data_IF_243131070991
#
_entry.id   IF_243131070991
#
_cell.length_a   1.000
_cell.length_b   1.000
_cell.length_c   1.000
_cell.angle_alpha   90.00
_cell.angle_beta   90.00
_cell.angle_gamma   90.00
#
_symmetry.space_group_name_H-M   'P 1'
#
loop_
_entity.id
_entity.type
_entity.pdbx_description
1 polymer ?
#
# COMPACT_ATOMS: atom_id res chain seq x y z
N UNK A 1 -1.92 -34.12 -8.40
CA UNK A 1 -0.48 -33.83 -8.34
C UNK A 1 -0.45 -32.82 -9.65
N UNK A 2 0.37 -31.38 -9.26
CA UNK A 2 0.39 -30.54 -10.20
C UNK A 2 -0.66 -30.15 -10.92
N UNK A 3 -1.40 -28.91 -10.95
CA UNK A 3 -1.92 -27.80 -12.10
C UNK A 3 -2.15 -26.56 -11.02
N UNK A 4 -1.14 -26.38 -10.33
CA UNK A 4 -1.00 -25.03 -9.52
C UNK A 4 -0.26 -23.84 -10.14
N UNK A 5 0.59 -24.07 -11.18
CA UNK A 5 1.73 -23.32 -11.16
C UNK A 5 1.67 -22.63 -12.87
N UNK A 6 0.79 -22.75 -13.69
CA UNK A 6 0.28 -22.02 -14.48
C UNK A 6 -0.16 -20.57 -15.20
N UNK A 7 -0.88 -20.07 -14.35
CA UNK A 7 -1.70 -18.99 -14.32
C UNK A 7 -0.65 -17.52 -13.91
N UNK A 8 0.43 -17.80 -13.38
CA UNK A 8 1.52 -16.58 -12.92
C UNK A 8 2.37 -15.93 -14.21
N UNK A 9 2.48 -17.30 -14.97
CA UNK A 9 3.88 -17.02 -16.18
C UNK A 9 3.25 -16.87 -17.51
N UNK A 10 2.07 -16.92 -18.08
CA UNK A 10 1.24 -16.13 -18.67
C UNK A 10 1.32 -14.86 -19.21
N UNK A 11 1.16 -14.26 -18.15
CA UNK A 11 1.17 -12.41 -18.27
C UNK A 11 2.59 -12.31 -18.13
N UNK A 12 3.13 -12.76 -18.01
CA UNK A 12 4.60 -12.37 -18.19
C UNK A 12 5.56 -12.03 -19.70
N UNK A 13 4.54 -13.08 -20.81
CA UNK A 13 5.00 -13.19 -21.65
C UNK A 13 4.41 -12.61 -22.91
N UNK A 14 3.37 -11.74 -22.98
CA UNK A 14 2.41 -10.80 -23.78
C UNK A 14 3.98 -9.32 -23.90
N UNK A 15 5.15 -9.70 -23.71
CA UNK A 15 6.06 -8.61 -24.18
C UNK A 15 5.92 -8.75 -25.54
N UNK A 16 5.24 -7.93 -26.39
CA UNK A 16 5.17 -7.94 -28.20
C UNK A 16 6.45 -7.30 -28.29
N UNK A 17 7.60 -7.82 -28.11
CA UNK A 17 8.86 -7.61 -28.72
C UNK A 17 8.73 -6.38 -30.34
N UNK A 18 7.69 -5.71 -29.84
CA UNK A 18 8.16 -4.01 -30.63
C UNK A 18 9.49 -3.92 -30.80
N UNK A 19 10.39 -4.93 -32.29
CA UNK A 19 11.39 -4.49 -32.16
C UNK A 19 11.77 -2.86 -32.75
N UNK A 20 11.92 -2.11 -31.63
CA UNK A 20 11.84 -0.52 -31.78
C UNK A 20 13.42 -0.26 -31.86
N UNK A 21 13.99 0.27 -33.03
CA UNK A 21 14.89 0.38 -33.35
C UNK A 21 15.57 1.87 -33.17
N UNK A 22 14.71 2.57 -32.25
CA UNK A 22 15.05 3.68 -32.28
C UNK A 22 15.18 4.49 -30.42
N UNK A 23 14.66 3.52 -29.95
CA UNK A 23 14.85 3.84 -27.88
C UNK A 23 16.01 3.13 -27.55
N UNK A 24 17.37 3.92 -27.63
CA UNK A 24 18.57 3.34 -27.53
C UNK A 24 18.10 3.37 -25.94
N UNK A 25 17.95 4.49 -25.31
CA UNK A 25 18.09 4.99 -23.95
C UNK A 25 16.95 5.94 -23.55
N UNK A 26 15.86 5.43 -22.87
CA UNK A 26 14.72 6.22 -23.54
C UNK A 26 13.98 5.93 -22.08
N UNK A 27 13.12 6.69 -21.04
CA UNK A 27 11.92 6.41 -20.27
C UNK A 27 10.17 6.73 -21.05
N UNK A 28 9.75 6.06 -21.28
CA UNK A 28 8.41 6.12 -21.66
C UNK A 28 7.37 6.30 -20.75
N UNK A 29 6.63 7.85 -20.33
CA UNK A 29 5.80 8.22 -19.31
C UNK A 29 4.65 8.29 -19.88
N UNK A 30 3.92 7.57 -19.57
CA UNK A 30 2.26 7.77 -19.76
C UNK A 30 1.19 7.95 -18.75
N UNK A 31 0.15 8.70 -18.40
CA UNK A 31 -0.75 9.05 -17.64
C UNK A 31 -1.96 8.50 -18.13
N UNK A 32 -2.58 8.18 -17.15
CA UNK A 32 -4.55 7.96 -16.89
C UNK A 32 -4.70 8.28 -16.00
N UNK A 33 -5.98 8.93 -15.88
CA UNK A 33 -6.65 9.88 -15.23
C UNK A 33 -8.39 9.22 -15.35
N UNK A 34 -8.64 8.59 -13.83
CA UNK A 34 -10.30 8.35 -13.88
C UNK A 34 -10.57 8.55 -12.34
N UNK A 35 -11.51 9.06 -12.11
CA UNK A 35 -12.42 9.28 -10.97
C UNK A 35 -11.57 9.74 -10.25
N UNK A 36 -11.02 10.96 -10.00
CA UNK A 36 -9.78 11.57 -9.63
C UNK A 36 -8.56 10.85 -8.68
N UNK A 37 -8.42 9.94 -9.89
CA UNK A 37 -7.11 8.91 -9.40
C UNK A 37 -6.34 8.94 -10.41
N UNK A 38 -5.18 8.90 -10.09
CA UNK A 38 -4.64 8.83 -11.47
C UNK A 38 -3.49 7.67 -11.53
N UNK A 39 -3.06 6.85 -12.65
CA UNK A 39 -1.64 5.83 -12.63
C UNK A 39 -0.56 6.63 -13.75
N UNK A 40 0.12 6.60 -13.56
CA UNK A 40 1.61 7.17 -14.39
C UNK A 40 2.15 5.85 -14.45
N UNK A 41 2.50 5.32 -15.83
CA UNK A 41 2.95 4.11 -16.09
C UNK A 41 4.21 4.33 -16.92
N UNK A 42 5.79 3.74 -16.34
CA UNK A 42 6.98 4.23 -16.78
C UNK A 42 7.32 2.94 -17.91
N UNK A 43 7.86 3.01 -18.76
CA UNK A 43 8.70 2.03 -19.53
C UNK A 43 10.11 2.22 -19.52
N UNK A 44 11.21 1.16 -19.63
CA UNK A 44 12.59 1.88 -19.22
C UNK A 44 13.16 1.10 -20.65
N UNK A 45 13.85 1.58 -21.39
CA UNK A 45 14.53 1.13 -22.42
C UNK A 45 16.10 1.47 -22.58
N UNK A 46 16.81 0.21 -22.16
CA UNK A 46 18.29 0.32 -21.74
C UNK A 46 18.84 -0.17 -23.35
N UNK A 47 20.10 0.65 -24.13
CA UNK A 47 20.45 -0.84 -24.77
C UNK A 47 19.31 -0.84 -25.76
N UNK A 48 18.58 -0.54 -26.76
CA UNK A 48 17.74 -0.85 -27.56
C UNK A 48 16.37 -2.16 -26.78
N UNK A 49 16.82 -2.25 -25.14
CA UNK A 49 15.84 -3.29 -25.07
C UNK A 49 15.08 -3.15 -24.02
N UNK A 50 13.64 -3.43 -23.53
CA UNK A 50 12.37 -2.94 -22.44
C UNK A 50 13.30 -3.89 -21.43
N UNK A 51 13.65 -3.04 -20.67
CA UNK A 51 13.96 -3.49 -18.86
C UNK A 51 13.04 -3.93 -18.26
N UNK A 52 11.90 -3.80 -19.08
CA UNK A 52 10.30 -3.52 -17.68
C UNK A 52 9.58 -2.10 -17.51
N UNK A 53 8.39 -2.41 -17.01
CA UNK A 53 7.72 -1.01 -16.46
C UNK A 53 7.31 -1.07 -15.08
N UNK A 54 7.08 0.30 -14.31
CA UNK A 54 6.54 0.14 -13.94
C UNK A 54 5.30 1.01 -13.29
N UNK A 55 4.39 1.05 -12.92
CA UNK A 55 3.01 1.90 -12.44
C UNK A 55 2.73 2.65 -11.13
N UNK A 56 2.92 3.68 -11.17
CA UNK A 56 3.09 4.96 -9.96
C UNK A 56 1.39 5.07 -9.94
N UNK A 57 1.08 5.31 -8.70
CA UNK A 57 -0.50 6.14 -8.19
C UNK A 57 0.16 7.18 -7.51
N UNK A 58 0.55 8.40 -7.88
CA UNK A 58 0.44 10.04 -7.19
C UNK A 58 -0.73 10.23 -6.88
N UNK A 59 -0.31 11.20 -5.57
CA UNK A 59 -1.41 11.46 -4.63
C UNK A 59 -1.38 12.87 -5.14
N UNK A 60 -2.66 13.65 -5.35
CA UNK A 60 -2.92 14.76 -6.13
C UNK A 60 -4.28 15.44 -5.66
N UNK A 61 -4.49 16.93 -6.05
CA UNK A 61 -6.39 17.39 -6.03
C UNK A 61 -6.88 16.00 -7.58
N UNK A 62 -8.17 15.58 -6.61
CA UNK A 62 -8.77 15.29 -7.68
C UNK A 62 -9.38 16.06 -9.04
N UNK A 63 -9.64 17.25 -8.30
CA UNK A 63 -9.37 18.43 -9.97
C UNK A 63 -8.20 18.63 -11.25
N UNK A 64 -7.08 18.34 -10.22
CA UNK A 64 -6.16 18.16 -11.47
C UNK A 64 -5.47 17.82 -12.64
N UNK A 65 -4.92 18.62 -13.11
CA UNK A 65 -5.29 17.72 -14.83
C UNK A 65 -3.89 16.60 -14.86
N UNK A 66 -4.27 16.07 -15.72
CA UNK A 66 -2.98 15.14 -16.05
C UNK A 66 -1.33 15.69 -16.54
N UNK A 67 -1.25 17.04 -17.44
CA UNK A 67 -0.60 17.24 -17.57
C UNK A 67 0.19 18.10 -16.07
N UNK A 68 -0.38 18.58 -15.23
CA UNK A 68 0.36 18.79 -13.87
C UNK A 68 0.98 17.32 -13.24
N UNK A 69 0.31 16.73 -12.84
CA UNK A 69 0.76 15.43 -12.43
C UNK A 69 1.38 14.88 -13.07
N UNK A 70 1.83 14.69 -14.61
CA UNK A 70 3.00 14.17 -15.06
C UNK A 70 4.05 15.47 -14.98
N UNK A 71 4.15 16.45 -14.88
CA UNK A 71 4.82 17.65 -14.61
C UNK A 71 5.43 17.27 -13.04
N UNK A 72 5.30 17.05 -12.49
CA UNK A 72 5.38 17.23 -10.67
C UNK A 72 5.92 15.55 -10.29
N UNK A 73 5.45 14.74 -11.47
CA UNK A 73 5.82 13.18 -11.19
C UNK A 73 7.32 13.50 -11.89
N UNK A 74 7.58 13.91 -13.21
CA UNK A 74 9.02 13.60 -13.41
C UNK A 74 9.68 14.53 -12.60
N UNK A 75 9.77 15.76 -11.51
CA UNK A 75 10.25 16.15 -11.06
C UNK A 75 10.30 15.65 -9.94
N UNK A 76 10.13 14.91 -9.40
CA UNK A 76 9.86 13.99 -8.21
C UNK A 76 11.15 12.76 -8.83
N UNK A 77 10.22 12.43 -9.45
CA UNK A 77 11.22 11.05 -9.70
C UNK A 77 12.40 10.77 -10.43
N UNK A 78 12.61 11.91 -10.99
CA UNK A 78 14.05 11.72 -11.54
C UNK A 78 15.05 12.68 -10.20
N UNK A 79 14.63 12.87 -8.91
CA UNK A 79 15.22 13.99 -7.58
C UNK A 79 16.44 12.78 -7.62
N UNK A 80 16.48 11.17 -7.20
CA UNK A 80 17.68 10.05 -7.29
C UNK A 80 16.93 9.46 -7.57
N UNK A 81 17.31 8.94 -8.94
CA UNK A 81 17.26 8.49 -9.97
C UNK A 81 18.33 9.13 -11.23
N UNK A 82 19.12 8.25 -12.12
CA UNK A 82 19.67 8.74 -13.38
C UNK A 82 18.89 8.55 -13.93
N UNK A 83 18.76 9.36 -14.82
CA UNK A 83 18.11 10.16 -16.05
C UNK A 83 18.81 9.47 -17.68
N UNK A 84 17.60 8.90 -18.45
CA UNK A 84 18.26 8.30 -19.93
C UNK A 84 18.09 9.41 -20.73
N UNK A 85 18.80 9.57 -21.84
CA UNK A 85 19.15 10.64 -22.88
C UNK A 85 17.70 10.91 -23.36
N UNK A 86 16.55 10.47 -23.48
CA UNK A 86 15.48 10.51 -23.75
C UNK A 86 14.54 10.06 -22.71
N UNK A 87 13.39 11.20 -22.87
CA UNK A 87 11.95 10.70 -22.11
C UNK A 87 11.17 11.41 -23.14
N UNK A 88 9.88 10.41 -22.90
CA UNK A 88 8.82 10.41 -23.97
C UNK A 88 7.66 10.64 -23.33
N UNK A 89 6.67 11.23 -23.54
CA UNK A 89 5.75 11.65 -22.56
C UNK A 89 4.44 11.24 -23.34
N UNK A 90 3.14 10.97 -22.65
CA UNK A 90 2.08 11.11 -23.61
C UNK A 90 1.30 12.32 -23.79
N UNK A 91 1.53 13.18 -22.81
CA UNK A 91 0.93 15.03 -22.58
C UNK A 91 2.27 15.35 -22.81
N UNK A 92 1.77 16.96 -23.51
CA UNK A 92 2.30 18.16 -22.75
C UNK A 92 2.45 18.52 -21.61
N UNK A 93 3.83 19.02 -21.09
CA UNK A 93 3.52 19.48 -20.20
C UNK A 93 4.19 21.03 -19.93
N UNK A 94 3.69 21.78 -18.90
CA UNK A 94 3.95 22.97 -18.65
C UNK A 94 5.74 23.82 -18.86
N UNK A 95 6.60 23.00 -17.84
CA UNK A 95 7.51 23.25 -17.71
C UNK A 95 9.12 22.77 -18.29
N UNK A 96 8.56 22.18 -19.37
CA UNK A 96 8.94 21.01 -20.06
C UNK A 96 10.43 21.32 -20.10
N UNK A 97 10.45 22.74 -20.46
CA UNK A 97 12.19 23.47 -21.10
C UNK A 97 13.11 23.67 -19.85
N UNK A 98 11.79 24.09 -18.66
CA UNK A 98 12.66 23.94 -17.52
C UNK A 98 13.40 22.66 -16.69
N UNK A 99 12.53 21.47 -16.57
CA UNK A 99 12.88 20.35 -16.00
C UNK A 99 13.80 19.84 -17.28
N UNK A 100 13.62 19.80 -19.02
CA UNK A 100 15.10 19.42 -19.77
C UNK A 100 15.90 20.11 -19.40
N UNK A 101 16.09 21.38 -18.95
CA UNK A 101 17.41 22.12 -18.37
C UNK A 101 17.83 21.41 -17.13
N UNK A 102 17.00 21.59 -16.34
CA UNK A 102 17.58 20.69 -14.85
C UNK A 102 18.18 19.75 -15.29
N UNK A 103 17.39 18.58 -15.45
CA UNK A 103 17.55 17.15 -15.87
C UNK A 103 19.00 17.37 -16.44
N UNK A 104 19.22 17.97 -17.71
CA UNK A 104 20.49 18.06 -18.40
C UNK A 104 22.06 18.66 -17.50
N UNK A 105 21.63 19.29 -16.99
CA UNK A 105 22.49 19.88 -15.92
C UNK A 105 22.79 19.11 -14.51
N UNK A 106 21.79 18.62 -14.43
CA UNK A 106 22.37 17.43 -13.12
C UNK A 106 23.14 15.95 -13.82
N UNK A 107 23.01 15.25 -14.92
CA UNK A 107 23.54 14.54 -15.45
C UNK A 107 24.82 15.05 -16.09
N UNK A 108 24.79 16.08 -16.48
CA UNK A 108 25.95 16.66 -17.20
C UNK A 108 25.94 16.40 -18.70
N UNK A 109 24.99 15.70 -19.47
CA UNK A 109 24.80 14.81 -20.64
C UNK A 109 23.16 15.60 -21.15
N UNK A 110 22.76 15.75 -22.70
CA UNK A 110 21.62 16.29 -22.95
C UNK A 110 20.98 15.52 -22.79
N UNK A 111 19.66 15.94 -22.21
CA UNK A 111 18.69 14.94 -22.41
C UNK A 111 17.09 15.83 -23.03
N UNK A 112 16.43 15.05 -23.44
CA UNK A 112 15.61 15.67 -24.66
C UNK A 112 14.45 14.74 -24.34
N UNK A 113 13.24 15.82 -23.45
CA UNK A 113 11.68 15.83 -23.27
C UNK A 113 11.07 15.87 -24.41
N UNK A 114 10.56 14.42 -25.03
CA UNK A 114 9.73 14.89 -26.62
C UNK A 114 8.46 14.29 -26.60
N UNK A 115 6.80 14.77 -26.46
CA UNK A 115 5.84 14.41 -26.73
C UNK A 115 5.10 13.19 -27.97
N UNK A 116 5.13 12.11 -27.85
CA UNK A 116 5.30 11.05 -29.07
C UNK A 116 3.54 11.76 -30.13
N UNK A 117 3.41 11.67 -30.73
CA UNK A 117 3.04 12.87 -31.93
C UNK A 117 2.41 11.69 -33.16
N UNK A 118 3.84 10.28 -33.25
CA UNK A 118 3.42 9.65 -34.69
C UNK A 118 4.33 8.54 -34.50
N UNK A 119 3.99 7.64 -35.50
CA UNK A 119 5.17 6.25 -35.56
C UNK A 119 5.31 5.37 -34.38
N UNK A 120 6.55 4.60 -33.97
CA UNK A 120 6.95 3.68 -33.27
C UNK A 120 6.40 4.23 -31.64
N UNK A 121 7.12 5.49 -31.55
CA UNK A 121 6.65 5.94 -30.08
C UNK A 121 5.33 6.34 -29.57
N UNK A 122 4.57 6.71 -31.13
CA UNK A 122 3.07 6.59 -30.19
C UNK A 122 2.33 5.74 -29.63
N UNK A 123 2.98 4.34 -30.73
CA UNK A 123 2.69 2.83 -30.36
C UNK A 123 3.06 2.95 -28.61
N UNK A 124 4.20 3.06 -28.65
CA UNK A 124 4.55 2.31 -27.00
C UNK A 124 3.85 3.20 -25.71
N UNK A 125 3.61 3.96 -26.24
CA UNK A 125 2.85 5.75 -25.75
C UNK A 125 1.38 4.89 -25.63
N UNK A 126 0.59 4.32 -25.97
CA UNK A 126 -0.57 3.98 -26.22
C UNK A 126 -0.83 2.86 -25.17
N UNK A 127 0.42 1.99 -25.74
CA UNK A 127 0.67 0.58 -24.79
C UNK A 127 0.97 1.06 -23.24
N UNK A 128 1.69 1.92 -23.00
CA UNK A 128 1.64 2.71 -21.45
C UNK A 128 0.66 3.43 -20.79
N UNK A 129 -0.24 3.95 -21.74
CA UNK A 129 -1.41 4.48 -21.21
C UNK A 129 -2.29 3.34 -20.99
N UNK A 130 -2.71 1.95 -21.71
CA UNK A 130 -3.44 1.19 -21.60
C UNK A 130 -2.53 0.61 -20.34
N UNK A 131 -1.53 -0.13 -20.20
CA UNK A 131 -1.10 -0.18 -19.25
C UNK A 131 -1.15 0.45 -17.60
N UNK A 132 -1.26 1.71 -18.00
CA UNK A 132 -1.66 2.76 -16.66
C UNK A 132 -3.26 2.37 -16.54
N UNK A 133 -4.03 2.47 -17.53
CA UNK A 133 -5.54 2.78 -17.67
C UNK A 133 -5.78 1.26 -16.84
N UNK A 134 -5.20 -0.13 -17.01
CA UNK A 134 -5.32 -1.64 -16.89
C UNK A 134 -5.15 -1.99 -14.84
N UNK A 135 -3.96 -0.91 -14.63
CA UNK A 135 -3.39 -0.68 -13.56
C UNK A 135 -4.46 -0.04 -12.80
N UNK A 136 -4.96 1.24 -12.96
CA UNK A 136 -5.79 2.19 -12.12
C UNK A 136 -6.91 1.55 -11.77
N UNK A 137 -7.51 1.12 -12.86
CA UNK A 137 -8.85 0.05 -12.73
C UNK A 137 -8.65 -1.36 -11.69
N UNK A 138 -7.80 -2.16 -11.87
CA UNK A 138 -7.38 -2.54 -10.58
C UNK A 138 -7.43 -2.02 -9.08
N UNK A 139 -6.60 -1.20 -9.09
CA UNK A 139 -6.46 -0.45 -7.44
C UNK A 139 -7.69 0.01 -7.10
N UNK A 140 -8.80 0.24 -8.49
CA UNK A 140 -9.91 0.67 -8.10
C UNK A 140 -10.48 0.19 -7.72
N UNK A 141 -10.78 -1.27 -8.51
CA UNK A 141 -11.29 -2.62 -7.80
C UNK A 141 -10.99 -2.96 -6.45
N UNK A 142 -9.76 -3.03 -6.67
CA UNK A 142 -9.34 -3.81 -5.33
C UNK A 142 -9.82 -2.37 -3.95
N UNK A 143 -9.46 -1.36 -4.06
CA UNK A 143 -9.85 -0.88 -3.16
C UNK A 143 -11.64 -0.61 -2.94
N UNK A 144 -12.43 -0.96 -4.30
CA UNK A 144 -14.11 -0.83 -3.34
C UNK A 144 -14.21 -2.24 -3.36
N UNK A 145 -13.83 -3.36 -3.47
CA UNK A 145 -14.04 -4.65 -2.67
C UNK A 145 -13.46 -4.29 -1.00
N UNK A 146 -12.24 -3.97 -1.01
CA UNK A 146 -11.83 -3.43 0.68
C UNK A 146 -12.88 -2.66 1.67
N UNK A 147 -13.44 -1.69 0.66
CA UNK A 147 -14.67 -0.99 1.45
C UNK A 147 -15.49 -1.70 1.63
N UNK A 148 -16.18 -2.64 0.92
CA UNK A 148 -17.44 -3.66 1.04
C UNK A 148 -16.98 -4.44 1.86
N UNK A 149 -15.75 -5.44 2.03
CA UNK A 149 -15.16 -5.92 3.41
C UNK A 149 -15.64 -5.22 4.47
N UNK A 150 -14.93 -4.21 4.47
CA UNK A 150 -15.07 -3.05 6.16
C UNK A 150 -16.59 -2.64 6.16
N UNK A 151 -17.23 -2.62 5.39
CA UNK A 151 -18.72 -2.25 5.54
C UNK A 151 -19.46 -3.68 6.11
N UNK A 152 -18.73 -4.84 5.51
CA UNK A 152 -19.69 -6.22 5.90
C UNK A 152 -18.64 -6.09 7.42
N UNK A 153 -17.95 -6.18 7.86
CA UNK A 153 -17.49 -6.10 9.26
C UNK A 153 -18.19 -5.28 10.00
N UNK A 154 -18.43 -3.94 9.69
CA UNK A 154 -18.81 -2.82 10.27
C UNK A 154 -20.08 -3.64 11.33
N UNK A 155 -20.79 -4.32 9.71
CA UNK A 155 -22.10 -4.50 9.84
C UNK A 155 -22.30 -5.52 10.96
N UNK A 156 -21.41 -6.76 10.90
CA UNK A 156 -21.28 -7.79 11.43
C UNK A 156 -20.81 -7.80 12.94
N UNK A 157 -20.23 -6.51 13.35
CA UNK A 157 -19.95 -6.57 14.79
C UNK A 157 -20.65 -5.52 14.81
N UNK A 158 -21.75 -5.15 14.23
CA UNK A 158 -22.48 -3.69 15.20
C UNK A 158 -21.96 -2.77 15.49
N UNK A 159 -21.04 -2.15 14.63
CA UNK A 159 -19.92 -1.16 14.74
C UNK A 159 -20.33 0.42 14.27
N UNK A 160 -20.64 1.28 15.31
CA UNK A 160 -20.94 2.46 14.71
C UNK A 160 -20.34 3.65 13.70
N UNK A 161 -18.99 3.21 13.73
CA UNK A 161 -17.85 3.73 12.94
C UNK A 161 -17.73 3.31 11.50
N UNK A 162 -17.21 4.28 10.55
CA UNK A 162 -17.06 3.22 9.37
C UNK A 162 -15.66 2.90 9.28
N UNK A 163 -15.44 2.00 8.98
CA UNK A 163 -13.75 1.76 9.10
C UNK A 163 -13.28 1.97 7.57
N UNK A 164 -12.10 2.57 7.70
CA UNK A 164 -10.98 3.13 6.97
C UNK A 164 -9.56 2.61 6.79
N UNK A 165 -9.38 2.44 8.39
CA UNK A 165 -8.24 2.11 9.25
C UNK A 165 -8.28 0.69 9.90
N UNK A 166 -7.77 -0.56 9.45
CA UNK A 166 -7.18 -1.17 10.92
C UNK A 166 -5.92 -1.46 10.83
N UNK A 167 -5.93 -1.96 12.69
CA UNK A 167 -4.85 -2.45 13.00
C UNK A 167 -4.45 -3.59 13.88
N UNK A 168 -3.99 -4.70 13.24
CA UNK A 168 -3.82 -5.91 13.63
C UNK A 168 -2.73 -5.97 14.39
N UNK A 169 -2.76 -6.59 15.74
CA UNK A 169 -1.77 -7.11 16.54
C UNK A 169 -1.75 -8.57 16.62
N UNK A 170 -0.65 -9.45 16.88
CA UNK A 170 0.31 -10.85 16.68
C UNK A 170 1.20 -10.03 18.14
N UNK A 171 0.97 -11.30 18.91
CA UNK A 171 2.43 -11.64 19.84
C UNK A 171 2.69 -13.00 19.34
N UNK A 172 3.87 -12.89 19.36
CA UNK A 172 4.47 -14.07 19.20
C UNK A 172 6.04 -13.94 20.15
N UNK A 173 6.14 -15.65 20.67
CA UNK A 173 7.54 -16.18 21.37
C UNK A 173 8.39 -16.62 20.22
N UNK A 174 9.69 -16.45 20.34
CA UNK A 174 10.47 -17.10 19.79
C UNK A 174 11.83 -17.87 21.05
N UNK A 175 11.39 -19.38 21.25
CA UNK A 175 12.03 -20.27 21.87
C UNK A 175 11.45 -19.73 23.69
N UNK A 176 11.09 -18.83 24.16
CA UNK A 176 11.06 -18.17 25.24
C UNK A 176 12.11 -17.21 25.98
N UNK A 177 13.14 -16.72 25.01
CA UNK A 177 13.52 -16.02 24.97
C UNK A 177 13.57 -14.51 24.65
N UNK A 178 12.90 -14.23 23.33
CA UNK A 178 12.54 -12.71 22.89
C UNK A 178 11.30 -12.89 22.36
N UNK A 179 10.26 -12.10 23.06
CA UNK A 179 8.77 -12.17 22.52
C UNK A 179 8.71 -10.74 22.35
N UNK A 180 8.00 -10.86 20.59
CA UNK A 180 8.00 -9.65 20.23
C UNK A 180 6.09 -9.65 19.42
N UNK A 181 6.13 -8.13 19.69
CA UNK A 181 4.83 -8.06 18.97
C UNK A 181 5.01 -7.05 17.94
N UNK A 182 4.03 -7.88 16.76
CA UNK A 182 3.94 -7.06 15.56
C UNK A 182 2.59 -6.35 15.27
N UNK A 183 2.22 -4.99 14.92
CA UNK A 183 1.50 -4.26 14.04
C UNK A 183 1.34 -4.28 12.84
N UNK A 184 0.72 -4.70 12.28
CA UNK A 184 0.20 -4.37 10.70
C UNK A 184 -0.65 -3.54 10.36
N UNK A 185 -0.81 -2.83 9.51
CA UNK A 185 -1.54 -1.88 9.24
C UNK A 185 -2.68 -1.85 8.30
N UNK A 186 -3.99 -2.21 7.94
CA UNK A 186 -4.66 -2.38 6.53
C UNK A 186 -5.82 -1.09 6.65
N UNK A 187 -5.79 -0.88 5.20
CA UNK A 187 -6.12 0.18 4.69
C UNK A 187 -7.43 -0.20 3.52
N UNK A 188 -8.07 1.05 3.10
CA UNK A 188 -9.14 0.95 1.48
C UNK A 188 -7.90 0.60 0.69
N UNK A 189 -7.03 0.85 0.86
CA UNK A 189 -5.79 0.98 -0.63
C UNK A 189 -5.01 -0.40 -0.14
N UNK A 190 -5.28 -0.69 0.76
CA UNK A 190 -4.91 -2.44 1.08
C UNK A 190 -3.77 -2.29 2.44
N UNK A 191 -2.57 -3.10 2.44
CA UNK A 191 -1.46 -3.13 3.36
C UNK A 191 -1.21 -1.90 3.13
N UNK A 192 -0.93 -0.84 4.79
CA UNK A 192 -0.18 0.82 4.70
C UNK A 192 1.21 -0.05 5.33
N UNK A 193 2.44 -0.91 4.85
CA UNK A 193 3.27 -1.07 5.06
C UNK A 193 4.26 0.07 5.99
N UNK A 194 4.55 0.90 5.81
CA UNK A 194 4.85 2.32 6.50
C UNK A 194 4.33 2.35 8.22
N UNK A 195 3.07 1.79 8.21
CA UNK A 195 2.81 1.77 9.49
C UNK A 195 3.05 0.58 10.47
N UNK A 196 3.68 -0.48 9.70
CA UNK A 196 4.16 -1.52 10.30
C UNK A 196 5.26 -0.99 11.26
N UNK A 197 5.04 -1.81 12.59
CA UNK A 197 5.65 -1.71 13.96
C UNK A 197 6.19 -3.13 14.33
N UNK A 198 7.53 -2.93 15.02
CA UNK A 198 7.68 -4.61 15.74
C UNK A 198 8.31 -3.97 16.88
N UNK A 199 7.28 -4.76 17.78
CA UNK A 199 7.87 -3.84 19.33
C UNK A 199 8.50 -5.06 19.98
N UNK A 200 10.27 -5.22 20.60
CA UNK A 200 10.71 -5.59 21.81
C UNK A 200 10.04 -5.75 22.95
N UNK A 201 9.36 -6.93 23.65
CA UNK A 201 8.69 -6.58 24.83
C UNK A 201 9.90 -6.48 25.61
N UNK A 202 9.95 -5.82 26.84
CA UNK A 202 10.66 -5.86 27.65
C UNK A 202 10.14 -6.56 29.24
N UNK A 203 9.08 -6.46 29.65
CA UNK A 203 8.51 -7.21 30.55
C UNK A 203 8.49 -8.88 30.37
N UNK A 204 9.28 -9.37 31.09
CA UNK A 204 9.41 -10.78 31.57
C UNK A 204 9.16 -10.85 32.77
N UNK A 205 7.83 -11.18 33.38
CA UNK A 205 7.54 -11.70 34.97
C UNK A 205 7.57 -12.84 34.63
N UNK A 206 6.85 -13.26 33.34
CA UNK A 206 7.03 -15.09 33.19
C UNK A 206 7.24 -15.37 31.66
N UNK A 207 7.70 -16.07 31.13
CA UNK A 207 7.94 -16.48 30.19
C UNK A 207 6.64 -16.99 28.87
N UNK A 208 4.98 -16.86 29.70
CA UNK A 208 4.04 -17.19 29.61
C UNK A 208 3.64 -15.57 29.30
N UNK A 209 3.40 -14.54 29.51
CA UNK A 209 2.76 -13.46 29.84
C UNK A 209 2.28 -12.98 28.53
N UNK A 210 1.23 -14.12 27.91
CA UNK A 210 0.47 -13.32 26.71
C UNK A 210 0.14 -11.69 27.05
N UNK A 211 -0.91 -11.44 27.93
CA UNK A 211 -1.87 -10.60 28.37
C UNK A 211 -0.57 -9.83 28.44
N UNK A 212 0.32 -9.59 29.70
CA UNK A 212 1.14 -8.58 29.75
C UNK A 212 2.09 -8.19 28.84
N UNK A 213 2.33 -8.72 27.50
CA UNK A 213 2.94 -8.54 25.97
C UNK A 213 2.13 -7.14 25.45
N UNK A 214 0.68 -7.83 25.73
CA UNK A 214 -0.52 -7.31 24.86
C UNK A 214 -0.74 -5.56 25.32
N UNK A 215 -0.65 -5.69 26.83
CA UNK A 215 -1.09 -4.23 27.20
C UNK A 215 0.09 -3.68 27.25
N UNK A 216 1.68 -3.64 27.15
CA UNK A 216 2.63 -3.08 26.81
C UNK A 216 2.84 -2.68 25.28
N UNK A 217 2.73 -3.93 24.15
CA UNK A 217 2.14 -3.23 22.67
C UNK A 217 1.35 -1.75 22.83
N UNK A 218 0.31 -2.08 23.18
CA UNK A 218 -1.07 -1.30 23.19
C UNK A 218 -0.82 0.14 23.47
N UNK A 219 -0.04 0.05 24.95
CA UNK A 219 0.26 1.12 25.71
C UNK A 219 1.66 2.14 25.50
N UNK A 220 2.49 1.22 24.46
CA UNK A 220 3.33 1.92 24.04
C UNK A 220 2.87 2.46 22.60
N UNK A 221 2.52 2.12 21.98
CA UNK A 221 1.42 2.59 20.69
C UNK A 221 0.62 3.42 20.86
N UNK A 222 -0.11 3.21 21.85
CA UNK A 222 -1.44 4.49 21.97
C UNK A 222 -1.23 5.77 22.77
N UNK A 223 -0.36 5.12 24.11
CA UNK A 223 0.43 6.47 24.72
C UNK A 223 1.20 7.34 24.14
N UNK A 224 2.14 6.93 23.00
CA UNK A 224 2.92 7.75 22.11
C UNK A 224 1.77 8.65 21.16
N UNK A 225 0.80 8.14 20.72
CA UNK A 225 -0.15 9.05 19.99
C UNK A 225 -1.21 9.38 20.52
N UNK A 226 -1.53 9.50 21.55
CA UNK A 226 -2.31 10.59 22.85
C UNK A 226 -1.39 11.89 22.86
N UNK A 227 -0.25 11.53 23.09
CA UNK A 227 1.32 12.42 23.36
C UNK A 227 1.41 13.16 22.32
N UNK A 228 1.75 13.07 21.63
CA UNK A 228 2.30 13.62 20.12
C UNK A 228 1.71 14.33 18.87
N UNK A 229 0.25 13.97 19.92
CA UNK A 229 -0.88 14.85 18.64
C UNK A 229 -0.34 15.04 17.27
N UNK A 230 0.71 14.24 16.95
CA UNK A 230 1.10 14.14 15.35
C UNK A 230 0.43 13.21 14.23
N UNK A 231 0.01 14.09 13.20
CA UNK A 231 -0.99 13.75 12.18
C UNK A 231 -0.82 12.56 11.78
N UNK A 232 0.62 11.77 11.88
CA UNK A 232 0.87 10.71 11.37
C UNK A 232 0.73 9.48 12.01
N UNK A 233 0.39 9.59 13.68
CA UNK A 233 -0.01 9.01 14.66
C UNK A 233 -1.96 8.72 14.71
N UNK A 234 -2.55 8.66 13.33
CA UNK A 234 -4.06 8.43 13.34
C UNK A 234 -4.20 7.53 13.90
N UNK A 235 -5.28 7.42 14.76
CA UNK A 235 -6.13 6.67 15.44
C UNK A 235 -6.34 5.85 14.79
N UNK A 236 -6.48 4.46 14.86
CA UNK A 236 -7.36 3.39 14.00
C UNK A 236 -8.78 3.13 14.37
N UNK A 237 -9.83 2.92 13.05
CA UNK A 237 -10.92 2.58 13.16
C UNK A 237 -11.60 1.61 13.93
N UNK A 238 -10.46 0.36 13.97
CA UNK A 238 -10.62 -0.87 13.98
C UNK A 238 -9.44 -1.20 14.72
N UNK A 239 -9.09 -2.05 15.82
CA UNK A 239 -8.34 -3.29 16.40
C UNK A 239 -8.51 -4.43 16.07
N UNK A 240 -7.84 -5.13 15.60
CA UNK A 240 -8.12 -6.33 15.54
C UNK A 240 -6.49 -7.46 16.35
N UNK A 241 -7.21 -8.58 17.34
CA UNK A 241 -6.35 -8.64 17.83
C UNK A 241 -6.40 -10.39 17.58
N UNK A 242 -4.40 -11.02 17.55
CA UNK A 242 -5.04 -12.26 16.87
C UNK A 242 -4.54 -12.92 18.92
N UNK A 243 -5.54 -13.44 19.65
CA UNK A 243 -6.34 -13.97 20.67
C UNK A 243 -7.41 -13.92 21.33
N UNK A 244 -7.81 -15.18 22.22
CA UNK A 244 -9.05 -15.21 22.32
C UNK A 244 -9.37 -13.99 23.77
N UNK A 245 -10.82 -14.43 24.38
CA UNK A 245 -11.37 -13.79 25.41
C UNK A 245 -10.72 -12.69 26.39
N UNK A 246 -9.79 -13.50 26.98
CA UNK A 246 -8.48 -13.00 27.98
C UNK A 246 -7.72 -11.92 27.33
N UNK A 247 -7.39 -12.30 25.72
CA UNK A 247 -6.51 -10.98 25.56
C UNK A 247 -7.39 -9.81 24.73
N UNK A 248 -8.85 -9.91 24.64
CA UNK A 248 -9.92 -8.95 24.58
C UNK A 248 -9.13 -8.11 25.85
N UNK A 249 -10.09 -9.28 26.52
CA UNK A 249 -10.61 -7.89 28.16
C UNK A 249 -9.16 -7.06 28.30
N UNK A 250 -8.06 -7.64 28.52
CA UNK A 250 -6.73 -7.43 28.87
C UNK A 250 -6.92 -5.75 27.66
N UNK A 251 -6.72 -6.25 26.26
CA UNK A 251 -6.65 -4.75 25.50
C UNK A 251 -7.59 -4.21 26.09
N UNK A 252 -8.66 -4.17 26.04
CA UNK A 252 -9.66 -3.12 26.07
C UNK A 252 -9.67 -2.59 27.73
N UNK A 253 -8.94 -3.15 28.62
CA UNK A 253 -8.55 -2.34 29.58
C UNK A 253 -7.64 -1.57 29.67
N UNK A 254 -6.38 -1.78 28.81
CA UNK A 254 -5.71 -0.65 28.36
C UNK A 254 -6.08 0.73 27.04
N UNK A 255 -6.82 0.11 26.70
CA UNK A 255 -7.11 0.85 25.90
C UNK A 255 -7.83 2.14 27.04
N UNK A 256 -8.83 1.47 27.62
CA UNK A 256 -9.55 2.43 28.58
C UNK A 256 -8.56 3.60 29.97
N UNK A 257 -7.52 2.90 30.26
CA UNK A 257 -6.78 3.65 30.93
C UNK A 257 -6.02 4.51 30.19
N UNK A 258 -6.01 4.47 28.64
CA UNK A 258 -5.54 5.76 27.49
C UNK A 258 -7.06 6.57 27.37
N UNK A 259 -7.96 6.11 27.93
CA UNK A 259 -9.01 7.13 27.33
C UNK A 259 -9.29 7.20 26.07
N UNK A 260 -9.09 5.73 25.25
CA UNK A 260 -10.09 5.30 23.96
C UNK A 260 -10.56 4.45 23.92
N UNK A 261 -11.74 4.39 24.83
CA UNK A 261 -13.39 3.37 25.14
C UNK A 261 -13.52 3.23 23.67
N UNK A 262 -13.34 4.49 23.01
CA UNK A 262 -14.44 4.73 21.40
C UNK A 262 -13.98 3.76 20.34
N UNK A 263 -12.66 3.17 20.60
CA UNK A 263 -12.10 2.37 19.47
C UNK A 263 -12.50 1.11 19.42
N UNK A 264 -13.33 0.57 18.44
CA UNK A 264 -13.60 -0.53 18.79
C UNK A 264 -12.24 -1.39 18.61
N UNK A 265 -12.91 -2.80 19.29
CA UNK A 265 -11.81 -3.74 19.26
C UNK A 265 -12.50 -5.08 19.35
N UNK A 266 -11.79 -6.02 17.82
CA UNK A 266 -12.38 -7.56 17.88
C UNK A 266 -11.25 -8.53 18.60
N UNK A 267 -11.19 -9.64 19.33
CA UNK A 267 -10.13 -10.59 19.50
C UNK A 267 -10.71 -11.82 18.37
N UNK A 268 -9.54 -12.25 18.07
CA UNK A 268 -9.49 -13.34 16.92
C UNK A 268 -9.16 -14.96 17.54
N UNK A 269 -9.95 -15.59 18.07
CA UNK A 269 -9.39 -16.96 18.46
C UNK A 269 -9.41 -18.06 17.66
N UNK A 270 -8.46 -18.62 17.47
CA UNK A 270 -7.79 -19.92 16.78
C UNK A 270 -8.95 -20.92 16.79
N UNK A 271 -9.82 -21.63 16.01
CA UNK A 271 -10.62 -22.73 16.30
C UNK A 271 -9.46 -23.69 16.52
N UNK A 272 -9.88 -24.83 17.48
CA UNK A 272 -9.44 -26.05 18.10
C UNK A 272 -8.59 -26.96 16.75
N UNK A 273 -8.72 -27.01 15.75
CA UNK A 273 -7.74 -27.55 14.69
C UNK A 273 -7.20 -26.70 14.23
N UNK A 274 -7.55 -25.45 14.04
CA UNK A 274 -6.13 -24.10 13.37
C UNK A 274 -6.49 -24.25 12.10
N UNK A 275 -7.68 -24.53 11.53
CA UNK A 275 -8.19 -24.51 10.20
C UNK A 275 -8.69 -23.43 9.90
N UNK A 276 -8.66 -22.34 9.00
CA UNK A 276 -9.56 -21.08 8.27
C UNK A 276 -11.12 -21.43 8.39
N UNK A 277 -11.84 -20.80 8.41
CA UNK A 277 -13.04 -20.44 8.55
C UNK A 277 -13.24 -20.89 10.12
N UNK A 278 -12.78 -21.40 11.06
CA UNK A 278 -13.23 -22.13 12.52
C UNK A 278 -13.22 -21.02 13.54
N UNK A 279 -12.88 -19.83 13.46
CA UNK A 279 -12.11 -18.94 14.00
C UNK A 279 -13.41 -18.03 15.30
N UNK A 280 -13.23 -18.43 16.39
CA UNK A 280 -14.22 -17.05 16.84
C UNK A 280 -13.54 -15.52 17.43
N UNK A 281 -14.82 -15.00 17.19
CA UNK A 281 -14.28 -13.46 17.18
C UNK A 281 -15.26 -13.08 18.86
N UNK A 282 -14.38 -11.93 19.38
CA UNK A 282 -15.10 -11.18 20.50
C UNK A 282 -15.28 -9.96 20.45
N UNK A 283 -16.27 -9.61 20.60
CA UNK A 283 -16.40 -8.36 20.70
C UNK A 283 -17.66 -7.71 21.78
N UNK A 284 -17.18 -7.19 22.12
CA UNK A 284 -18.50 -6.19 23.74
C UNK A 284 -19.27 -7.33 24.22
N UNK A 285 -17.92 -8.49 24.70
CA UNK A 285 -18.54 -9.11 25.47
C UNK A 285 -19.39 -10.50 24.64
N UNK A 286 -19.76 -10.36 23.34
CA UNK A 286 -20.17 -11.56 23.01
C UNK A 286 -19.13 -12.05 21.81
N UNK A 287 -19.66 -13.40 20.98
CA UNK A 287 -19.10 -14.20 20.57
C UNK A 287 -19.87 -14.23 19.34
N UNK A 288 -19.05 -14.43 18.01
CA UNK A 288 -19.20 -14.24 16.92
C UNK A 288 -18.67 -15.46 15.60
N UNK A 289 -19.18 -15.74 14.88
CA UNK A 289 -18.75 -16.98 13.59
C UNK A 289 -19.25 -16.29 12.79
N UNK A 290 -18.33 -16.53 11.54
CA UNK A 290 -18.53 -16.62 9.95
C UNK A 290 -18.61 -17.99 9.91
N UNK A 291 -19.72 -17.51 9.04
CA UNK A 291 -20.54 -18.97 8.03
C UNK A 291 -19.42 -19.15 6.83
#
# INVERSE_FOLDING_TARGET
RRLSRGLGDVYKRQSLTISEANLVEADVIAGYKESGKSCIQVFFYRSKQNWGNQAFFPKHDPEENLSDIINSFISQFYENKSVPSSIILSNEIKEKELIEKTLTQKESKQITITVAKKGTKLKVINQAINNAKDSLNRKLYESQNNRDLFDAVSKKFNLETNINLVEVYDNSHIQGTNSVGALITYGDEGFVKKRYRKFNIKIQKNAQDDYGMMKEVLNRRFKRAVQEKDNYLTFPDLVLIDGGKGQYSVAREAMNELGLHEIPIVAIAKGKMRNSGNETFFHNGKEFKFE
#
